data_IF_815721003238
#
_entry.id   IF_815721003238
#
_cell.length_a   1.000
_cell.length_b   1.000
_cell.length_c   1.000
_cell.angle_alpha   90.00
_cell.angle_beta   90.00
_cell.angle_gamma   90.00
#
_symmetry.space_group_name_H-M   'P 1'
#
loop_
_entity.id
_entity.type
_entity.pdbx_description
1 polymer ?
#
# COMPACT_ATOMS: atom_id res chain seq x y z
N UNK A 1 -29.50 -23.84 5.48
CA UNK A 1 -28.30 -23.03 4.49
C UNK A 1 -27.80 -22.32 5.81
N UNK A 2 -26.79 -22.44 5.96
CA UNK A 2 -26.05 -21.10 7.05
C UNK A 2 -25.97 -20.23 5.92
N UNK A 3 -26.88 -18.85 6.23
CA UNK A 3 -26.23 -17.92 5.33
C UNK A 3 -25.11 -17.44 5.80
N UNK A 4 -24.39 -17.42 4.64
CA UNK A 4 -22.75 -17.12 4.27
C UNK A 4 -22.68 -15.36 5.22
N UNK A 5 -23.71 -14.56 5.04
CA UNK A 5 -23.86 -13.17 5.54
C UNK A 5 -24.93 -12.65 6.02
N UNK A 6 -25.22 -12.38 7.05
CA UNK A 6 -26.33 -11.69 8.03
C UNK A 6 -26.15 -10.05 8.18
N UNK A 7 -27.10 -9.64 7.99
CA UNK A 7 -27.09 -8.27 8.64
C UNK A 7 -28.58 -7.66 9.08
N UNK A 8 -27.92 -7.61 10.55
CA UNK A 8 -29.05 -7.37 11.54
C UNK A 8 -29.29 -6.05 11.77
N UNK A 9 -30.57 -5.98 11.96
CA UNK A 9 -30.95 -4.33 12.31
C UNK A 9 -31.68 -4.20 13.43
N UNK A 10 -31.85 -3.30 14.33
CA UNK A 10 -32.34 -3.03 15.63
C UNK A 10 -32.17 -4.07 16.48
N UNK A 11 -30.99 -4.78 16.32
CA UNK A 11 -30.33 -5.95 17.31
C UNK A 11 -30.48 -5.49 18.83
N UNK A 12 -30.76 -6.68 19.09
CA UNK A 12 -30.66 -6.66 20.67
C UNK A 12 -29.08 -6.96 21.11
N UNK A 13 -28.26 -5.74 21.97
CA UNK A 13 -27.00 -6.49 22.23
C UNK A 13 -27.16 -6.66 23.91
N UNK A 14 -26.36 -7.70 24.13
CA UNK A 14 -25.43 -7.66 25.67
C UNK A 14 -24.45 -7.47 25.81
N UNK A 15 -23.61 -6.75 26.54
CA UNK A 15 -21.93 -6.21 26.96
C UNK A 15 -21.73 -7.04 28.26
N UNK A 16 -20.46 -7.72 27.72
CA UNK A 16 -19.56 -7.75 28.97
C UNK A 16 -18.08 -7.78 28.52
N UNK A 17 -17.74 -7.42 29.91
CA UNK A 17 -16.17 -7.06 30.16
C UNK A 17 -15.32 -8.42 30.18
N UNK A 18 -14.56 -8.76 29.15
CA UNK A 18 -13.80 -9.43 29.41
C UNK A 18 -12.36 -9.62 29.30
N UNK A 19 -11.25 -10.88 29.66
CA UNK A 19 -10.00 -10.52 29.40
C UNK A 19 -9.23 -10.94 28.46
N UNK A 20 -8.60 -10.40 27.62
CA UNK A 20 -8.00 -11.08 26.46
C UNK A 20 -6.40 -12.53 27.39
N UNK A 21 -5.95 -12.86 26.01
CA UNK A 21 -4.71 -13.73 26.86
C UNK A 21 -3.81 -13.10 27.73
N UNK A 22 -3.22 -11.93 27.15
CA UNK A 22 -2.42 -10.87 27.69
C UNK A 22 -3.20 -10.23 29.28
N UNK A 23 -4.33 -10.45 29.41
CA UNK A 23 -4.79 -10.26 30.53
C UNK A 23 -5.33 -8.47 30.32
N UNK A 24 -5.57 -8.37 29.36
CA UNK A 24 -6.14 -6.78 28.74
C UNK A 24 -7.68 -6.62 28.67
N UNK A 25 -8.44 -5.73 29.25
CA UNK A 25 -9.80 -5.80 29.34
C UNK A 25 -10.26 -5.84 27.64
N UNK A 26 -10.96 -6.42 27.46
CA UNK A 26 -11.96 -6.09 26.10
C UNK A 26 -13.56 -6.24 26.26
N UNK A 27 -14.02 -5.43 25.60
CA UNK A 27 -15.42 -5.41 25.36
C UNK A 27 -15.68 -6.49 24.07
N UNK A 28 -16.84 -7.78 25.01
CA UNK A 28 -17.52 -8.71 24.33
C UNK A 28 -18.75 -8.02 24.39
N UNK A 29 -19.50 -8.74 23.22
CA UNK A 29 -21.16 -8.57 22.95
C UNK A 29 -21.30 -9.92 22.40
N UNK A 30 -22.37 -9.63 22.96
CA UNK A 30 -23.35 -10.81 22.44
C UNK A 30 -25.03 -9.95 21.30
N UNK A 31 -25.16 -10.48 20.71
CA UNK A 31 -26.10 -9.67 19.24
C UNK A 31 -26.96 -11.37 18.98
N UNK A 32 -28.30 -10.46 19.29
CA UNK A 32 -29.70 -11.52 19.34
C UNK A 32 -29.33 -13.23 19.85
N UNK A 33 -28.90 -13.08 21.21
CA UNK A 33 -28.38 -14.04 21.21
C UNK A 33 -27.42 -15.35 20.25
N UNK A 34 -27.39 -14.82 19.49
CA UNK A 34 -26.71 -15.84 18.30
C UNK A 34 -25.57 -15.31 17.61
N UNK A 35 -24.65 -14.29 17.52
CA UNK A 35 -23.95 -13.96 17.21
C UNK A 35 -22.48 -13.27 18.48
N UNK A 36 -21.47 -13.52 18.63
CA UNK A 36 -20.42 -13.09 19.34
C UNK A 36 -19.43 -12.58 18.52
N UNK A 37 -18.95 -11.37 19.32
CA UNK A 37 -17.93 -10.99 18.48
C UNK A 37 -17.19 -9.81 20.10
N UNK A 38 -15.71 -10.41 20.41
CA UNK A 38 -14.69 -9.56 21.00
C UNK A 38 -14.14 -8.65 20.52
N UNK A 39 -14.36 -7.12 21.19
CA UNK A 39 -13.56 -5.93 20.42
C UNK A 39 -12.08 -6.49 20.93
N UNK A 40 -11.29 -6.04 20.46
CA UNK A 40 -9.42 -5.47 20.48
C UNK A 40 -9.25 -4.53 21.62
N UNK A 41 -8.48 -4.99 22.91
CA UNK A 41 -7.73 -3.49 23.57
C UNK A 41 -8.20 -1.91 22.98
N UNK A 42 -7.68 -1.96 21.84
CA UNK A 42 -7.73 -0.56 21.24
C UNK A 42 -8.71 -0.12 20.66
N UNK A 43 -10.00 -0.59 20.35
CA UNK A 43 -10.97 -0.37 19.76
C UNK A 43 -11.38 0.63 20.35
N UNK A 44 -12.19 1.37 20.01
CA UNK A 44 -13.16 2.52 20.55
C UNK A 44 -14.03 1.68 21.51
N UNK A 45 -14.64 0.58 21.13
CA UNK A 45 -15.74 0.09 21.63
C UNK A 45 -15.21 -0.34 23.46
N UNK A 46 -14.01 -0.99 23.15
CA UNK A 46 -13.11 -1.15 24.54
C UNK A 46 -12.78 -0.57 25.54
N UNK A 47 -12.26 0.74 24.99
CA UNK A 47 -11.69 2.09 25.36
C UNK A 47 -12.96 2.81 25.65
N UNK A 48 -14.95 2.45 25.88
CA UNK A 48 -15.17 3.39 26.47
C UNK A 48 -15.59 2.18 27.58
N UNK A 49 -15.42 0.99 27.93
CA UNK A 49 -15.47 0.30 29.30
C UNK A 49 -14.43 1.03 30.49
N UNK A 50 -13.36 2.15 29.74
CA UNK A 50 -12.79 2.40 30.84
C UNK A 50 -13.53 4.06 31.65
N UNK A 51 -14.83 4.13 30.98
CA UNK A 51 -15.55 5.37 31.71
C UNK A 51 -17.01 5.24 31.74
N UNK A 52 -17.30 4.15 31.36
CA UNK A 52 -18.88 3.43 31.27
C UNK A 52 -18.78 2.20 31.98
N UNK A 53 -19.70 1.85 32.59
CA UNK A 53 -20.69 0.60 32.72
C UNK A 53 -20.66 -0.21 31.60
N UNK A 54 -20.82 -1.89 31.46
CA UNK A 54 -21.23 -2.45 30.35
C UNK A 54 -22.41 -2.40 30.00
N UNK A 55 -23.52 -2.17 31.05
CA UNK A 55 -25.04 -1.75 30.95
C UNK A 55 -25.35 0.10 30.54
N UNK A 56 -24.27 0.23 30.42
CA UNK A 56 -24.40 1.91 30.14
C UNK A 56 -24.35 1.80 28.36
N UNK A 57 -23.14 0.94 28.28
CA UNK A 57 -22.69 0.95 26.85
C UNK A 57 -23.38 -0.36 26.30
N UNK A 58 -24.17 -0.89 26.49
CA UNK A 58 -25.13 -1.77 26.28
C UNK A 58 -26.42 -1.14 25.65
N UNK A 59 -26.80 -0.04 26.44
CA UNK A 59 -28.10 0.92 26.14
C UNK A 59 -27.30 1.28 24.73
N UNK A 60 -26.31 1.58 24.38
CA UNK A 60 -25.94 1.76 23.37
C UNK A 60 -25.66 1.72 21.77
N UNK A 61 -25.40 0.08 22.45
CA UNK A 61 -25.13 -0.69 21.09
C UNK A 61 -26.21 -1.08 20.96
N UNK A 62 -27.65 -1.04 21.67
CA UNK A 62 -28.44 -1.79 21.91
C UNK A 62 -29.12 -1.21 20.38
N UNK A 63 -30.08 -1.72 19.83
CA UNK A 63 -30.91 -1.11 18.58
C UNK A 63 -30.27 -1.17 17.31
N UNK A 64 -28.74 -0.96 17.70
CA UNK A 64 -27.88 -0.95 16.46
C UNK A 64 -27.75 -1.93 14.73
N UNK A 65 -26.98 -2.25 14.23
CA UNK A 65 -26.81 -2.50 13.33
C UNK A 65 -25.53 -3.52 13.10
N UNK A 66 -25.87 -4.46 12.80
CA UNK A 66 -24.55 -5.50 12.44
C UNK A 66 -24.35 -6.61 11.53
N UNK A 67 -23.12 -5.91 10.77
CA UNK A 67 -23.16 -7.35 9.80
C UNK A 67 -22.04 -8.18 9.86
N UNK A 68 -22.54 -9.60 9.39
CA UNK A 68 -21.42 -10.39 9.76
C UNK A 68 -21.47 -11.57 8.26
N UNK A 69 -20.23 -12.02 8.61
CA UNK A 69 -20.26 -12.87 7.64
C UNK A 69 -19.43 -14.13 8.10
N UNK A 70 -19.59 -15.40 7.94
CA UNK A 70 -19.26 -16.27 8.58
C UNK A 70 -19.24 -16.70 10.14
N UNK A 71 -20.41 -15.82 11.00
CA UNK A 71 -20.25 -15.60 11.61
C UNK A 71 -19.16 -14.67 12.45
N UNK A 72 -18.12 -14.25 11.59
CA UNK A 72 -17.56 -13.08 11.86
C UNK A 72 -18.01 -11.11 11.63
N UNK A 73 -17.85 -10.55 12.67
CA UNK A 73 -18.42 -9.10 12.69
C UNK A 73 -17.52 -8.59 11.80
N UNK A 74 -18.28 -8.18 10.19
CA UNK A 74 -17.15 -7.37 9.53
C UNK A 74 -17.04 -6.21 10.06
N UNK A 75 -18.24 -5.22 9.69
CA UNK A 75 -18.73 -3.75 10.14
C UNK A 75 -20.00 -4.05 10.95
N UNK A 76 -20.16 -2.32 11.92
CA UNK A 76 -21.39 -2.34 12.96
C UNK A 76 -21.88 -0.89 13.13
N UNK A 77 -23.16 -0.58 13.33
CA UNK A 77 -23.32 0.72 13.45
C UNK A 77 -24.20 1.04 14.79
N UNK A 78 -23.88 1.91 15.96
CA UNK A 78 -24.63 1.67 16.98
C UNK A 78 -25.71 2.29 17.07
N UNK A 79 -26.76 2.15 17.64
CA UNK A 79 -28.37 2.20 17.98
C UNK A 79 -28.78 3.70 17.38
N UNK A 80 -27.54 4.42 17.65
CA UNK A 80 -28.05 5.68 17.32
C UNK A 80 -27.47 6.61 15.83
N UNK A 81 -27.03 5.52 15.59
CA UNK A 81 -26.57 5.83 13.70
C UNK A 81 -28.01 5.92 12.81
N UNK A 82 -27.95 7.13 12.83
CA UNK A 82 -29.55 7.61 11.33
C UNK A 82 -28.46 7.92 9.81
N UNK A 83 -27.34 7.04 10.02
CA UNK A 83 -26.58 7.18 8.34
C UNK A 83 -27.35 6.10 7.96
N UNK A 84 -27.43 6.38 6.41
CA UNK A 84 -27.37 5.34 5.15
C UNK A 84 -26.61 3.70 5.68
N UNK A 85 -27.99 2.90 5.19
CA UNK A 85 -27.73 1.65 5.04
C UNK A 85 -28.37 0.77 4.25
N UNK A 86 -27.53 0.17 3.73
CA UNK A 86 -28.24 -0.83 2.16
C UNK A 86 -29.27 -1.79 2.40
N UNK A 87 -30.55 -1.67 2.01
CA UNK A 87 -31.13 -2.55 2.34
C UNK A 87 -31.10 -4.31 1.51
N UNK A 88 -31.73 -5.06 2.53
CA UNK A 88 -31.13 -6.78 2.50
C UNK A 88 -30.85 -7.34 0.74
N UNK A 89 -31.33 -6.99 0.00
CA UNK A 89 -31.25 -7.33 -1.18
C UNK A 89 -30.28 -6.16 -2.05
N UNK A 90 -29.58 -5.43 -1.51
CA UNK A 90 -28.74 -4.94 -2.45
C UNK A 90 -27.34 -5.55 -1.44
N UNK A 91 -27.43 -5.92 -0.26
CA UNK A 91 -26.46 -6.57 0.33
C UNK A 91 -26.13 -7.78 -0.44
N UNK A 92 -27.21 -8.39 -0.37
CA UNK A 92 -27.52 -9.61 -1.32
C UNK A 92 -26.63 -9.54 -2.71
N UNK A 93 -27.15 -8.71 -3.26
CA UNK A 93 -26.08 -8.46 -4.65
C UNK A 93 -24.84 -7.93 -4.50
N UNK A 94 -24.60 -7.25 -3.47
CA UNK A 94 -23.49 -6.85 -3.50
C UNK A 94 -22.30 -7.99 -3.13
N UNK A 95 -23.05 -9.14 -2.09
CA UNK A 95 -22.26 -10.29 -1.82
C UNK A 95 -22.61 -11.06 -2.97
N UNK A 96 -23.26 -11.35 -3.71
CA UNK A 96 -23.07 -11.52 -4.83
C UNK A 96 -21.99 -11.85 -5.93
N UNK A 97 -22.05 -10.35 -6.60
CA UNK A 97 -21.40 -9.12 -7.26
C UNK A 97 -19.57 -9.20 -6.54
N UNK A 98 -19.64 -9.15 -5.55
CA UNK A 98 -18.16 -8.09 -5.29
C UNK A 98 -17.81 -9.19 -4.03
N UNK A 99 -18.53 -9.76 -3.67
CA UNK A 99 -18.28 -10.86 -2.09
C UNK A 99 -17.65 -10.28 -1.58
N UNK A 100 -16.58 -11.38 -0.99
CA UNK A 100 -15.69 -10.92 0.40
C UNK A 100 -14.38 -11.93 0.19
N UNK A 101 -12.93 -11.53 0.95
CA UNK A 101 -11.57 -12.17 0.60
C UNK A 101 -11.39 -11.88 1.93
N UNK A 102 -10.56 -13.33 2.42
CA UNK A 102 -10.08 -13.09 3.67
C UNK A 102 -8.53 -12.82 3.66
N UNK A 103 -8.82 -11.71 4.72
CA UNK A 103 -6.90 -11.40 4.68
C UNK A 103 -6.42 -12.45 4.63
N UNK A 104 -6.06 -12.95 5.21
CA UNK A 104 -5.08 -14.14 4.82
C UNK A 104 -4.61 -14.30 3.20
N UNK A 105 -5.34 -14.96 2.53
CA UNK A 105 -5.83 -14.92 1.12
C UNK A 105 -5.37 -13.90 0.19
N UNK A 106 -5.45 -12.55 0.22
CA UNK A 106 -4.89 -11.50 -0.12
C UNK A 106 -3.47 -11.76 -0.63
N UNK A 107 -2.77 -11.85 -1.51
CA UNK A 107 -1.48 -11.48 -1.70
C UNK A 107 -0.74 -10.50 -1.51
N UNK A 108 -1.59 -9.45 -0.79
CA UNK A 108 -0.93 -8.76 -0.75
C UNK A 108 -1.43 -7.86 1.08
N UNK A 109 -1.56 -8.92 1.51
CA UNK A 109 -2.37 -8.45 3.14
C UNK A 109 -1.49 -8.11 4.22
N UNK A 110 -0.19 -8.57 4.26
CA UNK A 110 0.72 -8.50 5.16
C UNK A 110 1.17 -7.01 5.27
N UNK A 111 0.37 -5.85 4.41
CA UNK A 111 1.09 -4.70 4.68
C UNK A 111 0.53 -3.38 4.73
N UNK A 112 -1.41 -3.64 4.88
CA UNK A 112 -2.43 -2.86 5.35
C UNK A 112 -2.68 -3.17 6.76
N UNK A 113 -2.01 -2.12 7.51
CA UNK A 113 -2.41 -1.54 8.95
C UNK A 113 -3.97 -1.43 9.39
N UNK A 114 -4.73 -1.94 8.28
CA UNK A 114 -6.04 -1.52 8.12
C UNK A 114 -6.74 -2.78 8.97
N UNK A 115 -6.88 -2.45 9.84
CA UNK A 115 -8.21 -2.74 10.98
C UNK A 115 -7.41 -4.75 11.66
N UNK A 116 -7.72 -5.02 12.94
CA UNK A 116 -8.20 -6.22 12.96
C UNK A 116 -8.83 -7.17 12.05
N UNK A 117 -9.43 -6.62 11.42
CA UNK A 117 -10.84 -7.39 10.58
C UNK A 117 -10.15 -8.78 9.73
N UNK A 118 -10.60 -9.56 10.06
CA UNK A 118 -10.20 -10.99 8.90
C UNK A 118 -10.63 -11.02 7.91
N UNK A 119 -12.08 -10.55 7.58
CA UNK A 119 -12.70 -10.56 6.30
C UNK A 119 -13.28 -8.97 5.96
N UNK A 120 -12.61 -9.08 4.54
CA UNK A 120 -12.61 -7.97 3.67
C UNK A 120 -13.71 -7.89 2.52
N UNK A 121 -14.58 -6.50 2.57
CA UNK A 121 -15.68 -6.64 1.62
C UNK A 121 -15.29 -6.09 0.27
N UNK A 122 -14.20 -7.04 -0.26
CA UNK A 122 -13.47 -6.82 -1.57
C UNK A 122 -13.47 -7.48 -2.64
N UNK A 123 -13.31 -7.21 -4.09
CA UNK A 123 -13.43 -8.04 -5.08
C UNK A 123 -12.19 -7.44 -5.87
N UNK A 124 -11.63 -8.41 -6.41
CA UNK A 124 -10.52 -7.64 -7.69
C UNK A 124 -11.23 -8.19 -8.47
N UNK A 125 -11.70 -6.92 -9.47
CA UNK A 125 -12.30 -6.29 -10.43
C UNK A 125 -10.98 -6.77 -11.96
N UNK A 126 -10.34 -6.12 -11.96
CA UNK A 126 -9.16 -6.05 -13.05
C UNK A 126 -7.97 -6.33 -12.51
N UNK A 127 -7.28 -6.80 -14.03
CA UNK A 127 -5.70 -7.44 -13.57
C UNK A 127 -5.21 -6.86 -14.90
N UNK A 128 -4.47 -5.57 -15.05
CA UNK A 128 -3.23 -6.00 -16.08
C UNK A 128 -1.85 -5.21 -15.88
N UNK A 129 -1.40 -6.04 -16.80
CA UNK A 129 -0.19 -4.87 -17.02
C UNK A 129 0.45 -4.06 -17.63
N UNK A 130 1.02 -2.75 -16.73
CA UNK A 130 1.69 -1.89 -17.42
C UNK A 130 3.22 -1.84 -17.82
N UNK A 131 3.27 -1.64 -18.97
CA UNK A 131 4.56 -1.88 -19.63
C UNK A 131 4.99 -0.44 -20.08
N UNK A 132 6.31 0.13 -19.39
CA UNK A 132 6.40 1.41 -19.64
C UNK A 132 7.58 1.44 -20.88
N UNK A 133 7.23 2.05 -22.06
CA UNK A 133 8.36 2.29 -23.33
C UNK A 133 9.09 2.59 -23.18
N UNK A 134 10.10 2.02 -23.69
CA UNK A 134 11.61 2.25 -23.32
C UNK A 134 12.63 2.39 -22.23
N UNK A 135 12.10 1.24 -21.17
CA UNK A 135 12.22 0.38 -19.97
C UNK A 135 12.16 -1.25 -20.14
N UNK A 136 13.14 -1.92 -20.16
CA UNK A 136 13.01 -3.23 -19.87
C UNK A 136 12.37 -4.09 -19.22
N UNK A 137 13.12 -4.95 -18.42
CA UNK A 137 12.56 -5.49 -16.89
C UNK A 137 11.79 -4.21 -16.39
N UNK A 138 12.99 -3.19 -16.23
CA UNK A 138 12.55 -1.65 -15.78
C UNK A 138 11.52 -1.07 -15.36
N UNK A 139 10.50 -1.70 -16.56
CA UNK A 139 9.20 -1.18 -16.59
C UNK A 139 7.85 -1.62 -16.50
N UNK A 140 8.20 -2.43 -16.42
CA UNK A 140 7.25 -3.97 -16.09
C UNK A 140 6.23 -3.84 -14.69
N UNK A 141 4.68 -3.49 -14.77
CA UNK A 141 4.08 -3.73 -13.76
C UNK A 141 2.60 -4.16 -13.66
N UNK A 142 2.45 -5.26 -12.83
CA UNK A 142 0.94 -5.93 -12.49
C UNK A 142 0.33 -4.70 -11.66
N UNK A 143 -0.87 -5.15 -12.29
CA UNK A 143 -1.91 -3.84 -11.25
C UNK A 143 -3.26 -4.58 -11.16
N UNK A 144 -3.24 -4.29 -10.40
CA UNK A 144 -4.72 -5.08 -9.36
C UNK A 144 -5.76 -3.54 -8.92
N UNK A 145 -6.68 -3.86 -9.95
CA UNK A 145 -7.91 -2.89 -9.59
C UNK A 145 -9.11 -3.80 -9.10
N UNK A 146 -9.30 -2.88 -7.56
CA UNK A 146 -9.77 -4.01 -6.73
C UNK A 146 -11.50 -3.14 -6.47
N UNK A 147 -12.63 -3.33 -6.06
CA UNK A 147 -13.38 -2.67 -5.15
C UNK A 147 -13.64 -3.11 -4.05
N UNK A 148 -13.99 -2.04 -3.23
CA UNK A 148 -14.35 -2.22 -1.72
C UNK A 148 -15.39 -1.90 -1.67
N UNK A 149 -16.40 -2.57 -0.65
CA UNK A 149 -17.76 -2.10 -0.70
C UNK A 149 -18.24 -2.38 0.89
N UNK A 150 -19.31 -1.60 1.62
CA UNK A 150 -19.60 -1.38 3.15
C UNK A 150 -21.34 -1.03 3.03
N UNK A 151 -22.02 -1.87 4.18
CA UNK A 151 -23.20 -2.17 3.97
C UNK A 151 -23.92 -0.55 4.59
N UNK A 152 -23.08 0.54 5.12
CA UNK A 152 -23.16 1.17 5.63
C UNK A 152 -22.80 2.27 4.97
N UNK A 153 -22.15 2.51 3.65
CA UNK A 153 -21.66 3.45 2.53
C UNK A 153 -22.35 3.69 1.54
N UNK A 154 -22.57 4.77 0.63
CA UNK A 154 -23.59 4.94 -0.35
C UNK A 154 -22.87 4.70 -1.89
N UNK A 155 -21.52 4.15 -1.48
CA UNK A 155 -20.73 4.35 -2.70
C UNK A 155 -19.68 3.16 -2.96
N UNK A 156 -19.49 2.12 -3.55
CA UNK A 156 -18.48 1.63 -3.80
C UNK A 156 -16.89 2.22 -4.41
N UNK A 157 -15.92 2.20 -3.30
CA UNK A 157 -14.53 2.62 -3.31
C UNK A 157 -13.63 1.84 -4.42
N UNK A 158 -12.82 2.18 -5.16
CA UNK A 158 -11.80 1.84 -5.66
C UNK A 158 -11.27 1.58 -5.18
N UNK A 159 -10.01 0.68 -5.42
CA UNK A 159 -8.48 0.18 -4.43
C UNK A 159 -7.60 0.11 -5.80
N UNK A 160 -6.81 0.64 -5.73
CA UNK A 160 -5.57 0.94 -6.93
C UNK A 160 -4.17 -0.13 -6.14
N UNK A 161 -3.86 -1.38 -6.43
CA UNK A 161 -2.62 -1.71 -5.62
C UNK A 161 -1.82 -2.06 -6.96
N UNK A 162 -0.55 -1.35 -7.21
CA UNK A 162 0.38 -1.52 -8.52
C UNK A 162 1.64 -2.38 -7.62
N UNK A 163 2.10 -3.55 -8.58
CA UNK A 163 3.53 -4.28 -8.34
C UNK A 163 4.20 -4.29 -9.50
N UNK A 164 5.22 -4.47 -8.99
CA UNK A 164 6.31 -4.17 -9.64
C UNK A 164 6.51 -5.37 -10.61
N UNK A 165 7.32 -6.06 -11.49
CA UNK A 165 7.58 -7.52 -12.07
C UNK A 165 8.85 -7.85 -12.25
N UNK A 166 10.12 -6.63 -11.93
CA UNK A 166 10.94 -7.18 -12.40
C UNK A 166 12.10 -8.07 -11.21
N UNK A 167 11.61 -8.55 -10.18
CA UNK A 167 11.83 -9.85 -9.17
C UNK A 167 10.86 -10.87 -9.58
N UNK A 168 11.34 -11.85 -9.72
CA UNK A 168 10.96 -13.25 -9.74
C UNK A 168 10.06 -13.38 -8.59
N UNK A 169 10.19 -12.89 -7.07
CA UNK A 169 9.80 -13.08 -6.03
C UNK A 169 9.37 -12.04 -5.41
N UNK A 170 8.63 -10.96 -5.72
CA UNK A 170 7.93 -10.42 -5.68
C UNK A 170 7.63 -9.02 -4.30
N UNK A 171 6.71 -7.85 -4.99
CA UNK A 171 6.57 -6.74 -4.06
C UNK A 171 6.97 -5.81 -3.36
N UNK A 172 6.69 -4.50 -3.68
CA UNK A 172 5.12 -3.55 -4.09
C UNK A 172 5.23 -2.24 -3.59
N UNK A 173 4.76 -0.97 -4.39
CA UNK A 173 3.90 -0.04 -3.75
C UNK A 173 2.44 0.17 -3.90
N UNK A 174 2.26 -0.29 -2.96
CA UNK A 174 0.71 -0.06 -2.52
C UNK A 174 0.02 1.26 -2.50
N UNK A 175 0.43 2.08 -2.92
CA UNK A 175 -0.47 3.37 -2.82
C UNK A 175 -2.06 3.12 -3.36
N UNK A 176 -2.94 3.33 -2.50
CA UNK A 176 -4.59 3.90 -2.45
C UNK A 176 -4.73 5.29 -3.07
N UNK A 177 -3.84 5.51 -4.08
CA UNK A 177 -3.27 7.01 -4.88
C UNK A 177 -5.19 7.44 -5.47
N UNK A 178 -6.06 6.06 -5.81
CA UNK A 178 -7.33 6.70 -6.32
C UNK A 178 -8.00 6.07 -5.59
N UNK A 179 -8.90 6.60 -5.03
CA UNK A 179 -9.78 6.61 -4.25
C UNK A 179 -11.17 6.85 -5.07
N UNK A 180 -11.45 6.56 -6.06
CA UNK A 180 -12.92 7.20 -7.03
C UNK A 180 -13.84 6.50 -6.00
N UNK A 181 -14.96 7.17 -5.48
CA UNK A 181 -16.45 6.68 -5.61
C UNK A 181 -17.53 6.79 -6.70
N UNK A 182 -17.75 5.34 -6.97
CA UNK A 182 -18.70 5.08 -7.71
C UNK A 182 -19.82 5.05 -7.65
N UNK A 183 -21.08 6.03 -7.50
CA UNK A 183 -22.15 6.05 -7.20
C UNK A 183 -22.97 4.86 -7.47
N UNK A 184 -23.79 4.21 -6.97
CA UNK A 184 -24.44 2.95 -7.53
C UNK A 184 -25.84 3.62 -7.76
N UNK A 185 -26.00 3.52 -9.24
CA UNK A 185 -27.24 3.52 -9.66
C UNK A 185 -27.22 2.31 -10.69
N UNK A 186 -28.78 1.94 -11.00
CA UNK A 186 -29.19 0.50 -11.80
C UNK A 186 -28.00 0.31 -12.81
N UNK A 187 -27.93 -0.67 -12.71
CA UNK A 187 -26.92 -1.37 -13.91
C UNK A 187 -25.50 -1.44 -12.97
N UNK A 188 -24.97 -1.83 -11.95
CA UNK A 188 -24.09 -1.42 -11.58
C UNK A 188 -23.00 -2.60 -11.83
N UNK A 189 -23.37 -3.72 -12.20
CA UNK A 189 -22.02 -4.35 -13.37
C UNK A 189 -21.46 -3.76 -14.27
N UNK A 190 -22.24 -3.14 -15.12
CA UNK A 190 -21.95 -2.24 -15.89
C UNK A 190 -21.11 -1.19 -15.73
N UNK A 191 -21.56 -0.20 -14.82
CA UNK A 191 -20.62 1.05 -14.26
C UNK A 191 -19.72 0.88 -14.05
N UNK A 192 -19.44 -0.54 -13.14
CA UNK A 192 -18.14 -0.64 -12.19
C UNK A 192 -17.20 -1.35 -13.57
N UNK A 193 -17.51 -1.97 -14.83
CA UNK A 193 -16.82 -1.97 -15.91
C UNK A 193 -16.52 -1.06 -17.04
N UNK A 194 -17.32 0.08 -16.42
CA UNK A 194 -16.78 1.50 -16.97
C UNK A 194 -15.57 2.04 -16.16
N UNK A 195 -16.37 2.22 -15.59
CA UNK A 195 -15.07 2.78 -13.87
C UNK A 195 -14.22 1.81 -13.89
N UNK A 196 -14.05 0.34 -14.06
CA UNK A 196 -12.63 0.32 -14.36
C UNK A 196 -11.53 0.61 -15.42
N UNK A 197 -12.05 0.76 -16.74
CA UNK A 197 -11.78 0.95 -17.99
C UNK A 197 -11.02 2.01 -17.64
N UNK A 198 -11.79 3.22 -17.40
CA UNK A 198 -11.86 4.66 -17.08
C UNK A 198 -10.18 5.13 -15.92
N UNK A 199 -10.92 3.91 -15.01
CA UNK A 199 -9.81 4.00 -13.48
C UNK A 199 -8.71 3.65 -14.10
N UNK A 200 -8.44 2.53 -14.72
CA UNK A 200 -6.97 1.92 -15.53
C UNK A 200 -6.24 2.54 -16.56
N UNK A 201 -7.18 3.28 -17.66
CA UNK A 201 -6.40 3.90 -19.00
C UNK A 201 -5.58 5.35 -18.04
N UNK A 202 -6.21 5.84 -16.90
CA UNK A 202 -5.75 7.07 -16.01
C UNK A 202 -4.60 6.58 -15.03
N UNK A 203 -4.40 5.51 -14.43
CA UNK A 203 -3.29 4.84 -13.68
C UNK A 203 -2.30 4.57 -14.51
N UNK A 204 -2.38 3.95 -15.89
CA UNK A 204 -1.79 3.50 -16.60
C UNK A 204 -0.92 4.86 -17.12
N UNK A 205 -1.49 6.01 -17.33
CA UNK A 205 -1.23 7.35 -18.47
C UNK A 205 0.11 7.64 -17.33
N UNK A 206 -0.44 7.56 -15.73
CA UNK A 206 0.21 8.33 -14.50
C UNK A 206 1.20 7.97 -14.46
N UNK A 207 1.17 6.10 -14.49
CA UNK A 207 2.05 5.56 -13.98
C UNK A 207 3.10 5.90 -14.95
N UNK A 208 3.01 5.15 -16.56
CA UNK A 208 4.45 5.73 -17.65
C UNK A 208 4.68 7.24 -17.74
N UNK A 209 3.89 8.09 -17.49
CA UNK A 209 4.20 9.30 -17.50
C UNK A 209 5.50 9.69 -16.40
N UNK A 210 5.12 9.47 -15.19
CA UNK A 210 5.70 9.41 -14.16
C UNK A 210 7.03 8.56 -14.41
N UNK A 211 7.22 7.35 -14.54
CA UNK A 211 8.36 6.63 -14.89
C UNK A 211 9.20 7.63 -15.52
N UNK A 212 8.89 7.92 -17.12
CA UNK A 212 9.56 8.64 -17.67
C UNK A 212 9.86 9.80 -17.00
N UNK A 213 9.35 10.55 -16.69
CA UNK A 213 10.09 11.71 -15.88
C UNK A 213 11.40 10.98 -14.70
N UNK A 214 10.87 10.75 -14.04
CA UNK A 214 11.89 9.99 -13.24
C UNK A 214 13.02 9.60 -13.71
N UNK A 215 13.15 8.74 -14.62
CA UNK A 215 14.47 8.70 -15.37
C UNK A 215 15.12 9.89 -15.49
N UNK A 216 14.59 10.74 -16.67
CA UNK A 216 14.92 12.30 -16.83
C UNK A 216 15.20 13.36 -15.11
N UNK A 217 15.04 13.03 -14.59
CA UNK A 217 15.03 13.95 -12.98
C UNK A 217 16.02 13.25 -12.22
N UNK A 218 16.61 13.92 -11.71
CA UNK A 218 17.73 13.36 -10.72
C UNK A 218 17.50 13.30 -9.47
N UNK A 219 17.68 12.00 -8.58
CA UNK A 219 17.31 12.33 -7.09
C UNK A 219 17.87 13.42 -6.60
N UNK A 220 17.22 13.74 -5.10
CA UNK A 220 18.06 14.34 -4.64
C UNK A 220 19.63 13.50 -3.84
N UNK A 221 20.67 14.43 -3.20
CA UNK A 221 21.45 13.98 -2.33
C UNK A 221 20.73 13.36 -1.05
N UNK A 222 19.76 13.93 -0.25
CA UNK A 222 19.03 13.58 0.98
C UNK A 222 18.38 12.64 0.34
N UNK A 223 17.84 11.88 -0.09
CA UNK A 223 17.22 10.81 -1.13
C UNK A 223 18.18 9.59 -1.47
N UNK A 224 19.36 9.99 -1.77
CA UNK A 224 20.55 9.10 -1.88
C UNK A 224 21.26 8.84 -0.31
N UNK A 225 21.22 9.86 0.37
CA UNK A 225 21.53 9.74 1.98
C UNK A 225 20.97 8.54 2.38
N UNK A 226 19.44 9.04 2.43
CA UNK A 226 18.16 7.74 3.11
C UNK A 226 18.89 6.27 2.55
N UNK A 227 18.70 6.45 1.42
CA UNK A 227 19.34 5.39 0.81
C UNK A 227 20.25 4.53 1.42
N UNK A 228 21.47 4.70 1.45
CA UNK A 228 22.92 4.90 1.81
C UNK A 228 22.52 3.97 3.26
N UNK A 229 21.83 5.17 4.13
CA UNK A 229 21.65 4.78 5.56
C UNK A 229 21.05 3.26 5.84
N UNK A 230 19.94 2.82 5.04
CA UNK A 230 19.24 1.96 4.78
C UNK A 230 20.04 0.27 4.32
N UNK A 231 20.78 1.14 3.50
CA UNK A 231 21.80 -0.39 2.73
C UNK A 231 22.97 -0.54 4.61
N UNK A 232 23.19 0.36 4.70
CA UNK A 232 24.16 0.05 5.81
C UNK A 232 23.73 -0.68 7.13
N UNK A 233 22.23 -0.06 7.89
CA UNK A 233 21.52 -0.66 8.74
C UNK A 233 21.16 -1.95 8.09
N UNK A 234 21.48 -2.50 7.16
CA UNK A 234 20.79 -4.40 7.05
C UNK A 234 22.38 -4.58 6.31
N UNK A 235 23.55 -4.22 6.31
CA UNK A 235 25.10 -4.61 5.73
C UNK A 235 25.42 -5.32 7.21
N UNK A 236 25.06 -4.40 8.58
CA UNK A 236 25.40 -4.92 9.51
C UNK A 236 25.20 -6.22 9.86
N UNK A 237 23.58 -6.12 9.65
CA UNK A 237 22.41 -7.15 10.40
C UNK A 237 22.29 -8.68 9.33
N UNK A 238 23.21 -8.28 8.08
CA UNK A 238 23.06 -9.45 7.15
C UNK A 238 23.89 -10.17 7.59
N UNK A 239 23.27 -11.30 7.06
CA UNK A 239 24.23 -12.74 7.65
C UNK A 239 24.82 -13.91 6.78
N UNK A 240 23.85 -13.62 5.51
CA UNK A 240 23.94 -14.51 4.35
C UNK A 240 25.02 -13.64 2.80
N UNK A 241 25.76 -14.18 2.90
CA UNK A 241 27.40 -13.97 2.13
C UNK A 241 27.16 -13.23 0.66
N UNK A 242 25.65 -13.42 0.01
CA UNK A 242 25.24 -13.14 -1.12
C UNK A 242 24.49 -11.81 -1.16
N UNK A 243 23.38 -12.07 -0.06
CA UNK A 243 22.58 -10.60 0.82
C UNK A 243 23.82 -9.62 0.74
N UNK A 244 25.21 -9.66 1.82
CA UNK A 244 26.12 -8.61 1.91
C UNK A 244 27.19 -8.39 0.79
N UNK A 245 27.26 -9.06 -0.30
CA UNK A 245 27.93 -8.78 -1.67
C UNK A 245 26.96 -7.51 -2.47
N UNK A 246 25.56 -8.06 -2.54
CA UNK A 246 24.74 -7.10 -3.10
C UNK A 246 24.03 -5.88 -2.28
N UNK A 247 24.27 -5.31 -1.12
CA UNK A 247 24.28 -4.82 -0.42
C UNK A 247 25.96 -3.80 -0.42
N UNK A 248 27.01 -4.08 -0.52
CA UNK A 248 27.83 -3.51 -1.09
C UNK A 248 27.74 -3.07 -2.11
N UNK A 249 27.61 -3.84 -3.01
CA UNK A 249 27.12 -3.48 -4.78
C UNK A 249 26.84 -1.82 -4.43
N UNK A 250 25.18 -2.10 -4.19
CA UNK A 250 24.22 -1.20 -3.77
C UNK A 250 24.97 -0.04 -3.43
N UNK A 251 25.82 0.03 -2.39
CA UNK A 251 26.35 0.79 -1.26
C UNK A 251 27.47 2.02 -2.30
N UNK A 252 27.61 1.44 -2.83
CA UNK A 252 29.36 2.24 -4.31
C UNK A 252 28.51 2.51 -5.04
N UNK A 253 26.80 2.08 -5.20
CA UNK A 253 26.26 3.03 -6.32
C UNK A 253 25.13 4.28 -5.59
N UNK A 254 25.41 3.86 -4.60
CA UNK A 254 24.27 5.05 -3.83
C UNK A 254 24.86 6.03 -3.68
N UNK A 255 26.01 5.83 -2.80
CA UNK A 255 27.03 6.73 -1.68
C UNK A 255 27.35 7.81 -2.22
N UNK A 256 26.46 9.09 -2.24
CA UNK A 256 26.90 10.87 -2.73
C UNK A 256 28.09 11.22 -2.27
N UNK A 257 28.73 10.78 -1.13
CA UNK A 257 29.46 11.26 -0.32
C UNK A 257 31.11 10.73 -1.55
N UNK A 258 31.07 9.46 -1.75
CA UNK A 258 32.32 8.67 -2.71
C UNK A 258 32.13 9.24 -4.06
N UNK A 259 30.48 10.10 -4.73
CA UNK A 259 30.19 10.07 -5.53
C UNK A 259 30.58 11.53 -6.37
N UNK A 260 30.43 12.26 -5.15
CA UNK A 260 30.15 13.78 -5.42
C UNK A 260 30.89 14.74 -4.40
N UNK A 261 31.84 14.22 -3.53
CA UNK A 261 32.73 14.79 -2.70
C UNK A 261 33.67 15.92 -3.44
N UNK A 262 34.05 15.92 -4.62
CA UNK A 262 34.75 16.34 -5.75
C UNK A 262 34.08 17.44 -6.51
N UNK A 263 32.71 17.60 -6.14
CA UNK A 263 31.46 18.33 -6.88
C UNK A 263 31.30 19.28 -5.21
N UNK A 264 30.90 18.77 -4.36
CA UNK A 264 29.91 19.46 -3.60
C UNK A 264 30.80 19.43 -2.05
N UNK A 265 31.09 20.46 -1.38
CA UNK A 265 31.15 20.61 0.06
C UNK A 265 30.76 19.41 0.86
N UNK A 266 31.20 19.32 1.69
CA UNK A 266 31.63 18.49 2.87
C UNK A 266 30.08 18.49 3.70
N UNK A 267 30.00 20.07 4.20
CA UNK A 267 28.68 20.22 4.29
C UNK A 267 27.27 20.06 3.88
N UNK A 268 27.54 19.67 2.53
CA UNK A 268 26.33 19.39 1.78
C UNK A 268 25.60 17.63 2.75
N UNK A 269 26.56 16.95 2.84
CA UNK A 269 26.37 15.47 3.36
C UNK A 269 25.52 15.86 4.41
N UNK A 270 26.54 16.72 5.52
CA UNK A 270 25.83 16.41 6.45
C UNK A 270 24.34 17.04 7.56
N UNK A 271 24.26 17.85 6.35
CA UNK A 271 22.89 18.95 6.38
C UNK A 271 21.70 18.52 5.64
N UNK A 272 20.84 17.77 6.48
CA UNK A 272 19.72 17.03 5.60
C UNK A 272 18.91 18.42 4.64
N UNK A 273 18.99 19.68 4.80
CA UNK A 273 18.03 20.46 4.31
C UNK A 273 18.28 20.68 3.31
N UNK A 274 19.90 21.03 3.31
CA UNK A 274 20.48 21.36 2.13
C UNK A 274 20.64 20.26 1.16
N UNK A 275 20.79 18.66 1.70
CA UNK A 275 21.06 17.85 0.67
C UNK A 275 19.90 17.20 0.45
N UNK A 276 18.84 18.24 0.57
CA UNK A 276 17.16 17.20 -0.08
C UNK A 276 16.76 18.69 -1.13
N UNK A 277 17.93 19.68 -0.86
CA UNK A 277 17.84 20.92 -2.64
C UNK A 277 18.74 20.55 -3.72
N UNK A 278 19.89 19.34 -3.02
CA UNK A 278 20.80 19.85 -4.57
C UNK A 278 20.52 18.01 -5.07
N UNK A 279 20.77 17.92 -6.57
CA UNK A 279 20.61 17.08 -7.53
C UNK A 279 21.53 15.57 -7.34
N UNK A 280 21.92 14.44 -6.96
CA UNK A 280 22.58 13.63 -7.15
C UNK A 280 23.37 13.25 -8.47
N UNK A 281 23.76 12.25 -8.63
CA UNK A 281 24.25 11.44 -9.64
C UNK A 281 23.51 10.77 -9.97
N UNK A 282 22.44 10.30 -9.49
CA UNK A 282 21.69 8.73 -10.10
C UNK A 282 20.02 9.52 -9.77
N UNK A 283 19.31 9.03 -10.90
CA UNK A 283 18.34 9.57 -11.21
C UNK A 283 17.11 9.29 -10.20
N UNK A 284 15.99 9.82 -9.99
CA UNK A 284 15.01 9.00 -9.54
C UNK A 284 14.18 7.98 -9.55
N UNK A 285 14.31 7.23 -10.56
CA UNK A 285 13.89 6.17 -11.17
C UNK A 285 15.36 5.01 -10.70
N UNK A 286 16.45 5.29 -11.05
CA UNK A 286 17.40 4.80 -10.10
C UNK A 286 16.71 4.46 -8.47
N UNK A 287 16.84 5.61 -7.73
CA UNK A 287 16.67 5.82 -6.08
C UNK A 287 15.65 4.79 -5.99
N UNK A 288 14.13 4.44 -7.07
CA UNK A 288 12.99 4.08 -6.39
C UNK A 288 13.70 2.30 -7.08
N UNK A 289 14.39 1.86 -7.89
CA UNK A 289 14.97 0.98 -8.26
C UNK A 289 15.68 -0.07 -6.95
N UNK A 290 16.78 0.86 -6.35
CA UNK A 290 17.50 0.94 -5.44
C UNK A 290 16.78 0.63 -4.14
N UNK A 291 15.67 1.28 -4.02
CA UNK A 291 14.70 1.17 -2.79
C UNK A 291 14.23 -0.24 -2.87
N UNK A 292 13.33 -0.50 -3.78
CA UNK A 292 12.57 -1.82 -4.37
C UNK A 292 13.69 -3.02 -4.33
N UNK A 293 14.36 -2.92 -4.49
CA UNK A 293 15.73 -3.94 -4.90
C UNK A 293 15.91 -4.81 -3.22
N UNK A 294 16.22 -3.28 -1.86
CA UNK A 294 16.39 -3.85 -0.69
C UNK A 294 15.47 -4.18 -0.19
N UNK A 295 14.07 -3.73 -0.55
CA UNK A 295 13.04 -4.09 0.08
C UNK A 295 12.20 -5.75 -0.49
N UNK A 296 12.94 -6.36 -1.05
CA UNK A 296 12.91 -7.34 -1.68
C UNK A 296 13.63 -8.71 -1.50
N UNK A 297 14.86 -8.10 -1.56
CA UNK A 297 16.08 -8.97 -1.76
C UNK A 297 16.80 -8.79 -0.02
N UNK A 298 16.55 -7.72 0.49
CA UNK A 298 17.66 -8.13 1.74
C UNK A 298 16.53 -8.24 3.03
N UNK A 299 16.65 -8.55 4.11
CA UNK A 299 16.27 -8.81 5.71
C UNK A 299 15.78 -7.56 5.86
N UNK A 300 14.87 -7.01 6.67
CA UNK A 300 14.73 -5.76 7.23
C UNK A 300 16.03 -6.31 8.68
N UNK A 301 15.89 -4.59 9.28
CA UNK A 301 16.82 -4.30 10.38
C UNK A 301 15.78 -3.67 11.14
N UNK A 302 16.35 -3.26 12.39
CA UNK A 302 15.79 -2.42 13.40
C UNK A 302 15.77 -0.89 13.08
N UNK A 303 17.05 -0.49 11.91
CA UNK A 303 16.98 0.72 11.98
C UNK A 303 16.33 0.92 10.11
N UNK A 304 16.28 -0.19 9.29
CA UNK A 304 16.14 -0.46 7.95
C UNK A 304 14.48 -1.27 8.04
N UNK A 305 13.35 -0.72 7.79
CA UNK A 305 12.67 -1.01 8.02
C UNK A 305 11.75 -1.03 6.19
N UNK A 306 10.76 -2.72 6.01
CA UNK A 306 10.78 -2.25 4.57
C UNK A 306 9.11 -1.20 4.41
N UNK A 307 8.49 -1.54 5.49
CA UNK A 307 7.32 0.17 5.55
C UNK A 307 8.02 1.01 5.12
N UNK A 308 9.50 1.59 5.96
CA UNK A 308 10.08 2.55 4.95
C UNK A 308 10.52 3.10 3.77
N UNK A 309 11.10 1.85 3.98
CA UNK A 309 11.44 1.93 1.89
C UNK A 309 9.92 1.87 0.97
N UNK A 310 9.33 1.19 1.31
CA UNK A 310 7.62 1.62 0.63
C UNK A 310 7.28 2.71 1.15
N UNK A 311 7.21 3.28 1.91
CA UNK A 311 6.83 5.21 1.60
C UNK A 311 7.80 5.52 1.01
N UNK A 312 9.17 5.03 1.22
CA UNK A 312 10.12 6.08 0.14
C UNK A 312 9.82 6.09 -1.24
N UNK A 313 9.63 4.33 -1.98
CA UNK A 313 9.50 4.09 -3.32
C UNK A 313 7.73 4.91 -3.32
N UNK A 314 7.13 4.62 -2.95
CA UNK A 314 5.94 5.67 -3.34
C UNK A 314 6.43 6.87 -3.39
N UNK A 315 6.93 7.30 -2.37
CA UNK A 315 7.16 9.08 -2.40
C UNK A 315 8.10 9.26 -3.73
N UNK A 316 8.63 8.64 -4.60
CA UNK A 316 9.15 8.76 -6.00
C UNK A 316 7.61 8.70 -6.71
N UNK A 317 6.89 7.43 -6.80
CA UNK A 317 6.06 6.81 -7.96
C UNK A 317 4.80 8.14 -7.89
N UNK A 318 4.44 8.67 -6.62
CA UNK A 318 3.46 9.17 -6.36
C UNK A 318 3.08 10.21 -5.77
N UNK A 319 3.95 11.04 -4.89
CA UNK A 319 4.23 12.25 -4.59
C UNK A 319 3.64 13.20 -5.25
N UNK A 320 2.29 14.06 -5.17
CA UNK A 320 1.81 14.89 -5.66
C UNK A 320 2.29 16.45 -5.89
N UNK A 321 3.15 16.60 -5.08
CA UNK A 321 3.74 18.17 -5.54
C UNK A 321 4.65 18.56 -6.82
N UNK A 322 5.26 17.78 -7.87
CA UNK A 322 5.28 17.92 -9.17
C UNK A 322 4.36 17.55 -10.69
N UNK A 323 3.31 17.50 -10.06
CA UNK A 323 2.07 16.96 -11.23
C UNK A 323 1.53 18.20 -11.59
N UNK A 324 2.09 18.74 -10.97
CA UNK A 324 1.35 20.69 -11.55
C UNK A 324 2.03 21.13 -12.41
N UNK A 325 3.50 20.55 -13.09
CA UNK A 325 4.57 21.47 -14.24
C UNK A 325 4.73 20.04 -15.43
N UNK A 326 4.37 18.73 -15.29
CA UNK A 326 4.44 18.01 -16.57
C UNK A 326 3.65 18.23 -17.42
N UNK A 327 2.53 19.21 -18.04
CA UNK A 327 1.93 19.35 -19.23
C UNK A 327 2.96 19.32 -21.12
N UNK A 328 4.25 19.94 -20.66
CA UNK A 328 4.90 20.48 -21.67
C UNK A 328 6.49 19.80 -22.74
N UNK A 329 6.44 18.65 -22.09
CA UNK A 329 7.95 18.07 -22.60
C UNK A 329 7.34 16.92 -23.13
N UNK A 330 7.73 16.53 -24.82
CA UNK A 330 7.97 15.35 -25.46
C UNK A 330 9.85 15.57 -25.06
N UNK A 331 10.44 14.67 -24.40
CA UNK A 331 11.64 14.17 -24.89
C UNK A 331 11.92 13.26 -25.08
N UNK A 332 12.17 12.27 -25.82
CA UNK A 332 12.87 10.94 -26.53
C UNK A 332 13.92 10.75 -25.25
N UNK A 333 13.60 9.58 -24.58
CA UNK A 333 14.22 9.11 -23.56
C UNK A 333 15.83 9.56 -23.93
N UNK A 334 16.90 9.62 -22.91
CA UNK A 334 17.95 9.35 -22.93
C UNK A 334 18.48 8.32 -21.98
N UNK A 335 18.37 7.16 -22.56
CA UNK A 335 18.35 6.01 -21.24
C UNK A 335 19.93 6.22 -20.74
N UNK A 336 20.19 6.21 -18.98
CA UNK A 336 20.78 6.01 -18.20
C UNK A 336 21.49 4.76 -18.07
N UNK A 337 22.98 4.57 -17.76
CA UNK A 337 23.41 3.34 -18.02
C UNK A 337 22.94 2.07 -17.10
N UNK A 338 22.11 2.60 -16.14
CA UNK A 338 21.38 1.52 -15.25
C UNK A 338 19.68 1.23 -15.32
N UNK A 339 19.47 1.59 -16.33
CA UNK A 339 17.97 1.33 -17.18
C UNK A 339 17.87 -0.41 -17.68
N UNK A 340 19.41 -1.06 -17.19
CA UNK A 340 19.52 -2.29 -17.80
C UNK A 340 19.85 -3.19 -16.49
N UNK A 341 19.27 -4.15 -15.61
CA UNK A 341 19.52 -4.97 -14.29
C UNK A 341 20.99 -5.62 -14.80
N UNK A 342 20.71 -6.34 -16.18
CA UNK A 342 22.34 -7.05 -16.39
C UNK A 342 23.57 -6.71 -16.38
N UNK A 343 23.12 -5.19 -16.83
CA UNK A 343 24.73 -4.12 -16.99
C UNK A 343 24.86 -3.78 -15.50
N UNK A 344 23.79 -3.29 -14.71
CA UNK A 344 24.09 -2.89 -13.30
C UNK A 344 25.04 -4.36 -12.38
N UNK A 345 25.10 -5.37 -12.45
CA UNK A 345 25.92 -6.86 -11.89
C UNK A 345 26.67 -7.25 -12.39
N UNK A 346 26.82 -6.82 -13.54
CA UNK A 346 28.08 -7.52 -14.47
C UNK A 346 29.20 -6.57 -14.76
N UNK A 347 29.91 -6.36 -13.73
CA UNK A 347 31.17 -4.74 -13.95
C UNK A 347 31.72 -4.89 -15.60
N UNK A 348 31.61 -4.69 -16.76
CA UNK A 348 31.78 -4.49 -17.66
C UNK A 348 31.79 -3.16 -17.82
N UNK A 349 33.50 -2.88 -17.44
CA UNK A 349 34.07 -1.34 -17.70
C UNK A 349 34.43 -1.74 -19.09
N UNK A 350 33.49 -1.14 -20.09
CA UNK A 350 34.11 -0.91 -22.00
C UNK A 350 35.10 -0.46 -21.59
N UNK A 351 36.50 -0.83 -21.34
CA UNK A 351 37.84 -0.63 -21.93
C UNK A 351 37.70 -0.18 -23.59
N UNK A 352 37.25 1.17 -23.77
CA UNK A 352 37.79 1.65 -25.02
C UNK A 352 39.62 2.07 -24.94
N UNK A 353 39.71 0.79 -25.33
CA UNK A 353 41.41 1.37 -25.99
C UNK A 353 41.31 1.79 -27.01
N UNK A 354 41.86 3.13 -27.11
CA UNK A 354 42.32 3.63 -28.31
C UNK A 354 43.11 3.32 -29.33
N UNK A 355 42.62 3.27 -30.41
CA UNK A 355 43.83 2.76 -31.25
C UNK A 355 43.30 3.82 -32.77
#
# INVERSE_FOLDING_TARGET
MSNVHQLIRNAQVKVSKVKNEKGHDCAHIEVNGQYEHTFPPKSRVTRHLDVMTPEILETRLDGGTYFFVEDQLVDWRDGHYNGFIHTDGMVDQYMELLGYVHKEDLAFAHRRKLADDKILLRSVWDKNEIIVPGYVSGGEFHSELSFVWNPFVTFINSSFDLVRLICTNGMVGVTSFLNTKIPLLNRQTEHLDIAARQIQNKVSSIVIDRVQIMADTRASVGQCLLLENHILERVVTSIEQQEHRRLLGLLNVVSPQNQLSHIYKPSVFDNKDLAAQLPSHITEFDAFNIATELRTHTTESRGSSDFSLDKFSNGLLFNDNNQLISMGSKSTPALATFSDPDAAFIGQQDIVLLS
#
